data_IF_658537330659
#
_entry.id   IF_658537330659
#
_cell.length_a   1.000
_cell.length_b   1.000
_cell.length_c   1.000
_cell.angle_alpha   90.00
_cell.angle_beta   90.00
_cell.angle_gamma   90.00
#
_symmetry.space_group_name_H-M   'P 1'
#
loop_
_entity.id
_entity.type
_entity.pdbx_description
1 polymer ?
#
# COMPACT_ATOMS: atom_id res chain seq x y z
N UNK A 1 5.90 -8.82 21.83
CA UNK A 1 5.05 -8.30 20.02
C UNK A 1 6.17 -8.32 18.92
N UNK A 2 5.89 -9.07 17.73
CA UNK A 2 6.41 -9.32 16.86
C UNK A 2 6.52 -8.14 15.71
N UNK A 3 7.78 -7.62 15.55
CA UNK A 3 7.93 -6.43 14.68
C UNK A 3 7.78 -6.98 13.17
N UNK A 4 6.68 -6.94 12.84
CA UNK A 4 6.64 -6.94 11.25
C UNK A 4 7.67 -5.79 10.70
N UNK A 5 8.80 -5.62 9.72
CA UNK A 5 9.23 -4.65 8.90
C UNK A 5 8.47 -5.11 7.33
N UNK A 6 7.95 -3.84 6.94
CA UNK A 6 7.56 -3.63 5.53
C UNK A 6 7.65 -2.38 4.61
N UNK A 7 8.01 -2.50 3.64
CA UNK A 7 8.50 -0.60 3.05
C UNK A 7 7.28 -0.25 2.06
N UNK A 8 7.02 0.59 1.51
CA UNK A 8 5.87 1.11 0.53
C UNK A 8 6.89 0.25 -0.73
N UNK A 9 6.50 -0.11 -1.64
CA UNK A 9 6.57 -0.82 -3.30
C UNK A 9 7.14 0.53 -4.19
N UNK A 10 6.86 0.93 -4.04
CA UNK A 10 6.85 3.14 -4.77
C UNK A 10 8.16 3.76 -4.21
N UNK A 11 8.16 4.09 -3.25
CA UNK A 11 9.19 4.77 -2.64
C UNK A 11 10.24 4.17 -1.40
N UNK A 12 9.84 2.84 -1.43
CA UNK A 12 10.73 2.36 -0.26
C UNK A 12 10.44 2.93 1.32
N UNK A 13 9.30 3.79 1.27
CA UNK A 13 9.47 4.27 2.65
C UNK A 13 8.99 3.09 3.73
N UNK A 14 9.34 3.52 4.96
CA UNK A 14 9.19 2.61 6.15
C UNK A 14 8.39 3.41 7.11
N UNK A 15 7.06 2.92 7.08
CA UNK A 15 5.70 3.38 7.76
C UNK A 15 5.11 2.15 8.47
N UNK A 16 4.32 2.90 9.55
CA UNK A 16 4.22 1.72 10.42
C UNK A 16 2.55 1.43 9.68
N UNK A 17 1.92 2.10 8.75
CA UNK A 17 1.00 1.57 8.35
C UNK A 17 1.32 1.92 6.21
N UNK A 18 0.56 0.62 5.91
CA UNK A 18 0.73 0.38 4.22
C UNK A 18 -1.03 -0.25 3.96
N UNK A 19 -1.16 0.55 2.75
CA UNK A 19 -2.46 0.03 2.17
C UNK A 19 -2.13 -1.11 1.33
N UNK A 20 -2.84 -2.10 0.87
CA UNK A 20 -2.38 -2.69 -0.47
C UNK A 20 -3.79 -2.21 -1.51
N UNK A 21 -2.85 -2.52 -2.53
CA UNK A 21 -3.56 -1.73 -3.63
C UNK A 21 -3.10 -2.69 -4.81
N UNK A 22 -4.14 -2.29 -5.59
CA UNK A 22 -4.00 -3.30 -7.26
C UNK A 22 -4.15 -2.09 -8.30
N UNK A 23 -4.11 -1.88 -9.33
CA UNK A 23 -4.66 -1.56 -10.54
C UNK A 23 -3.97 -2.28 -11.37
N UNK A 24 -5.05 -1.88 -12.89
CA UNK A 24 -4.92 -2.56 -13.70
C UNK A 24 -3.81 -2.93 -14.60
N UNK A 25 -2.82 -2.31 -14.51
CA UNK A 25 -1.51 -2.13 -14.75
C UNK A 25 -0.42 -2.69 -14.25
N UNK A 26 -1.24 -2.96 -12.67
CA UNK A 26 -0.24 -3.81 -11.38
C UNK A 26 -0.92 -5.17 -11.34
N UNK A 27 -0.74 -6.02 -11.93
CA UNK A 27 -1.00 -7.58 -11.68
C UNK A 27 -0.80 -8.05 -10.11
N UNK A 28 -0.27 -7.69 -9.72
CA UNK A 28 0.23 -8.10 -8.12
C UNK A 28 -0.39 -7.05 -7.50
N UNK A 29 -0.59 -7.59 -6.46
CA UNK A 29 -1.05 -6.47 -5.54
C UNK A 29 0.10 -6.42 -4.21
N UNK A 30 0.32 -5.19 -3.87
CA UNK A 30 1.74 -4.02 -3.53
C UNK A 30 1.15 -3.34 -2.86
N UNK A 31 2.10 -2.85 -1.48
CA UNK A 31 1.51 -2.19 -0.60
C UNK A 31 2.45 -1.01 -0.61
N UNK A 32 1.62 0.13 -0.53
CA UNK A 32 1.80 1.36 -0.49
C UNK A 32 1.78 2.38 0.68
N UNK A 33 2.36 3.50 0.83
CA UNK A 33 2.31 4.22 2.10
C UNK A 33 0.99 5.45 1.40
N UNK A 34 0.66 5.99 2.55
CA UNK A 34 -0.63 7.18 2.32
C UNK A 34 -0.20 7.79 0.88
N UNK A 35 1.10 8.68 1.10
CA UNK A 35 1.03 9.27 -0.06
C UNK A 35 1.35 8.10 -1.37
N UNK A 36 1.54 7.47 -1.42
CA UNK A 36 1.53 6.67 -3.30
C UNK A 36 0.48 6.20 -3.17
N UNK A 37 -0.84 5.70 -2.08
CA UNK A 37 -1.77 5.40 -2.21
C UNK A 37 -2.43 5.88 -3.00
N UNK A 38 -2.76 7.59 -2.87
CA UNK A 38 -3.75 8.97 -2.76
C UNK A 38 -2.82 8.86 -4.37
N UNK A 39 -1.94 9.06 -4.44
CA UNK A 39 -1.28 9.54 -5.81
C UNK A 39 -2.28 8.69 -7.16
N UNK A 40 -1.87 6.83 -6.16
CA UNK A 40 -2.31 5.74 -7.26
C UNK A 40 -3.91 5.84 -7.59
N UNK A 41 -4.31 6.56 -6.55
CA UNK A 41 -6.23 6.79 -6.51
C UNK A 41 -6.40 7.88 -7.69
N UNK A 42 -5.53 8.99 -7.61
CA UNK A 42 -5.45 9.89 -8.60
C UNK A 42 -5.21 9.80 -9.59
N UNK A 43 -4.41 9.25 -9.98
CA UNK A 43 -3.41 8.85 -11.42
C UNK A 43 -4.32 7.38 -12.39
N UNK A 44 -5.33 6.71 -11.35
CA UNK A 44 -6.04 5.42 -11.83
C UNK A 44 -7.28 5.31 -10.80
N UNK A 45 -8.12 6.17 -10.75
CA UNK A 45 -9.35 6.61 -10.37
C UNK A 45 -10.32 4.61 -11.05
N UNK A 46 -10.07 5.02 -11.99
CA UNK A 46 -11.38 3.64 -12.57
C UNK A 46 -10.95 2.21 -12.69
N UNK A 47 -9.60 1.81 -11.92
CA UNK A 47 -8.94 0.50 -11.97
C UNK A 47 -8.39 0.39 -10.31
N UNK A 48 -8.58 1.76 -10.07
CA UNK A 48 -7.82 1.42 -8.63
C UNK A 48 -8.45 0.04 -7.50
N UNK A 49 -7.86 -0.43 -6.92
CA UNK A 49 -8.63 -1.36 -6.03
C UNK A 49 -7.78 -1.66 -4.35
N UNK A 50 -8.89 -1.43 -3.74
CA UNK A 50 -8.16 -1.58 -1.97
C UNK A 50 -8.48 -3.36 -1.51
N UNK A 51 -7.52 -3.68 -1.56
CA UNK A 51 -6.73 -5.01 -1.00
C UNK A 51 -7.10 -5.15 0.99
N UNK A 52 -6.96 -3.93 1.93
CA UNK A 52 -6.55 -4.24 3.28
C UNK A 52 -5.49 -3.09 3.28
N UNK A 53 -5.83 -3.11 4.79
CA UNK A 53 -4.47 -2.42 5.52
C UNK A 53 -3.43 -3.22 6.40
N UNK A 54 -2.28 -2.82 5.82
CA UNK A 54 -1.34 -2.85 6.55
C UNK A 54 -0.61 -2.95 7.93
N UNK A 55 -0.97 -2.99 8.89
CA UNK A 55 0.14 -2.39 10.52
C UNK A 55 1.04 -3.15 11.04
N UNK A 56 1.83 -2.38 11.56
CA UNK A 56 3.54 -2.76 11.99
C UNK A 56 3.06 -3.75 13.22
N UNK A 57 2.19 -2.68 13.81
CA UNK A 57 1.53 -3.13 15.06
C UNK A 57 0.18 -4.20 14.67
N UNK A 58 0.57 -4.75 15.93
CA UNK A 58 -1.13 -6.03 15.82
C UNK A 58 -1.02 -5.27 17.49
N UNK A 59 -2.37 -5.13 17.87
CA UNK A 59 -2.53 -5.06 19.17
C UNK A 59 -3.44 -6.24 19.57
#
# INVERSE_FOLDING_TARGET
MRERTKTCDSCSAQTPTLYRCRSNRLKNWKFYCRRCTERLKAERPDSYQYGGTWKRFKN
#
